data_IF_146595784810
#
_entry.id   IF_146595784810
#
_cell.length_a   1.000
_cell.length_b   1.000
_cell.length_c   1.000
_cell.angle_alpha   90.00
_cell.angle_beta   90.00
_cell.angle_gamma   90.00
#
_symmetry.space_group_name_H-M   'P 1'
#
loop_
_entity.id
_entity.type
_entity.pdbx_description
1 polymer ?
#
# COMPACT_ATOMS: atom_id res chain seq x y z
N UNK A 1 -12.62 -8.59 31.34
CA UNK A 1 -13.40 -9.20 30.20
C UNK A 1 -11.87 -9.58 29.68
N UNK A 2 -11.91 -11.02 29.04
CA UNK A 2 -11.00 -11.78 28.44
C UNK A 2 -10.25 -11.22 27.16
N UNK A 3 -8.88 -10.39 26.78
CA UNK A 3 -8.13 -10.50 25.49
C UNK A 3 -8.95 -11.07 24.49
N UNK A 4 -9.06 -10.57 23.80
CA UNK A 4 -9.16 -10.92 22.14
C UNK A 4 -8.29 -11.42 21.49
N UNK A 5 -8.28 -11.96 20.52
CA UNK A 5 -7.44 -12.23 19.55
C UNK A 5 -7.66 -12.44 17.98
N UNK A 6 -7.48 -11.40 17.74
CA UNK A 6 -8.14 -10.72 16.54
C UNK A 6 -7.32 -11.66 15.00
N UNK A 7 -6.09 -11.89 15.74
CA UNK A 7 -5.33 -12.16 14.51
C UNK A 7 -5.42 -13.65 14.31
N UNK A 8 -6.24 -14.88 15.37
CA UNK A 8 -6.66 -16.28 15.45
C UNK A 8 -7.91 -16.09 14.54
N UNK A 9 -9.19 -15.11 14.75
CA UNK A 9 -10.38 -15.03 14.52
C UNK A 9 -10.31 -14.63 12.78
N UNK A 10 -9.53 -13.65 12.84
CA UNK A 10 -9.30 -13.40 11.31
C UNK A 10 -9.20 -14.77 10.58
N UNK A 11 -7.74 -15.33 10.70
CA UNK A 11 -7.00 -16.14 10.37
C UNK A 11 -8.28 -17.69 9.94
N UNK A 12 -8.79 -17.93 11.28
CA UNK A 12 -10.00 -18.72 10.97
C UNK A 12 -11.03 -18.48 9.92
N UNK A 13 -11.23 -17.29 10.02
CA UNK A 13 -12.14 -16.87 8.94
C UNK A 13 -11.39 -17.45 7.31
N UNK A 14 -10.47 -16.72 7.26
CA UNK A 14 -9.70 -17.41 6.12
C UNK A 14 -9.74 -18.82 5.84
N UNK A 15 -9.25 -19.58 6.46
CA UNK A 15 -8.95 -21.08 6.56
C UNK A 15 -10.25 -22.01 6.43
N UNK A 16 -11.36 -21.15 7.02
CA UNK A 16 -13.14 -21.91 6.92
C UNK A 16 -13.66 -21.36 5.47
N UNK A 17 -12.76 -20.45 5.19
CA UNK A 17 -13.32 -19.89 3.85
C UNK A 17 -14.96 -18.91 3.99
N UNK A 18 -15.03 -18.86 4.99
CA UNK A 18 -15.71 -17.53 5.60
C UNK A 18 -15.64 -15.99 5.28
N UNK A 19 -13.86 -15.81 5.23
CA UNK A 19 -13.66 -14.38 4.81
C UNK A 19 -12.75 -14.82 3.68
N UNK A 20 -12.90 -14.27 2.59
CA UNK A 20 -12.27 -14.72 1.15
C UNK A 20 -11.13 -13.41 1.49
N UNK A 21 -10.10 -14.05 0.77
CA UNK A 21 -8.66 -13.10 0.81
C UNK A 21 -7.76 -13.41 -0.58
N UNK A 22 -7.03 -12.76 -0.81
CA UNK A 22 -6.02 -13.03 -2.08
C UNK A 22 -4.37 -13.97 -1.52
N UNK A 23 -4.34 -14.41 -2.07
CA UNK A 23 -2.65 -15.04 -2.03
C UNK A 23 -2.02 -14.73 -0.81
N UNK A 24 -1.98 -13.36 -0.88
CA UNK A 24 -0.42 -12.58 -0.39
C UNK A 24 -1.20 -12.11 1.57
N UNK A 25 -2.59 -12.07 1.16
CA UNK A 25 -3.26 -12.10 2.73
C UNK A 25 -2.91 -13.51 3.47
N UNK A 26 -3.50 -14.17 2.70
CA UNK A 26 -3.09 -15.50 3.09
C UNK A 26 -1.64 -15.74 3.71
N UNK A 27 -0.66 -15.69 2.98
CA UNK A 27 0.37 -15.85 3.05
C UNK A 27 1.06 -15.70 4.03
N UNK A 28 0.47 -13.91 4.53
CA UNK A 28 1.37 -13.65 5.85
C UNK A 28 0.55 -13.82 7.05
N UNK A 29 -0.82 -13.86 6.45
CA UNK A 29 -1.52 -14.66 8.26
C UNK A 29 -1.12 -15.96 8.53
N UNK A 30 -0.17 -16.76 7.16
CA UNK A 30 0.53 -18.10 7.62
C UNK A 30 1.30 -18.21 8.39
N UNK A 31 2.67 -16.96 7.14
CA UNK A 31 3.12 -16.85 8.54
C UNK A 31 3.57 -16.46 9.92
N UNK A 32 2.41 -15.53 10.21
CA UNK A 32 2.35 -15.12 11.49
C UNK A 32 1.57 -16.13 12.27
N UNK A 33 0.76 -16.97 11.95
CA UNK A 33 0.37 -17.99 12.67
C UNK A 33 1.32 -19.32 13.13
N UNK A 34 2.12 -19.64 11.82
CA UNK A 34 2.84 -20.07 12.13
C UNK A 34 4.06 -20.06 13.13
N UNK A 35 4.35 -18.70 13.16
CA UNK A 35 5.86 -17.93 13.57
C UNK A 35 5.24 -18.02 15.55
N UNK A 36 4.26 -17.48 15.48
CA UNK A 36 3.49 -17.56 16.91
C UNK A 36 3.25 -18.57 17.25
N UNK A 37 3.44 -19.89 16.73
CA UNK A 37 3.21 -21.56 17.44
C UNK A 37 4.66 -21.88 17.56
N UNK A 38 5.35 -21.29 17.10
CA UNK A 38 6.81 -22.01 16.74
C UNK A 38 7.84 -20.54 17.73
N UNK A 39 7.06 -20.23 18.40
CA UNK A 39 7.90 -18.60 19.34
C UNK A 39 8.63 -17.49 18.72
N UNK A 40 8.84 -17.99 17.22
CA UNK A 40 9.69 -16.47 16.41
C UNK A 40 8.77 -15.38 17.04
N UNK A 41 7.64 -15.26 16.88
CA UNK A 41 7.28 -13.89 17.82
C UNK A 41 6.49 -14.42 19.11
N UNK A 42 6.55 -13.24 19.73
CA UNK A 42 4.87 -12.98 20.81
C UNK A 42 3.60 -12.15 20.74
N UNK A 43 2.72 -12.80 21.01
CA UNK A 43 1.44 -11.89 21.06
C UNK A 43 1.24 -11.13 22.58
N UNK A 44 1.51 -9.65 22.43
CA UNK A 44 0.70 -9.16 23.74
C UNK A 44 -0.83 -8.74 23.31
N UNK A 45 -1.60 -9.22 23.84
CA UNK A 45 -3.31 -8.93 23.93
C UNK A 45 -3.54 -7.94 23.97
N UNK A 46 -2.75 -7.52 25.76
CA UNK A 46 -3.01 -6.19 26.07
C UNK A 46 -2.85 -4.53 25.39
N UNK A 47 -1.58 -4.96 24.44
CA UNK A 47 -1.29 -3.70 23.65
C UNK A 47 -2.00 -3.92 21.99
N UNK A 48 -2.75 -4.93 21.66
CA UNK A 48 -3.06 -5.51 20.54
C UNK A 48 -4.64 -4.66 21.12
N UNK A 49 -5.21 -5.24 22.06
CA UNK A 49 -6.66 -4.53 22.84
C UNK A 49 -6.59 -3.07 22.85
N UNK A 50 -5.44 -2.98 23.72
CA UNK A 50 -5.33 -1.05 24.54
C UNK A 50 -5.64 -0.13 22.48
N UNK A 51 -4.98 -0.89 22.01
CA UNK A 51 -4.76 0.05 20.44
C UNK A 51 -6.67 -0.34 19.90
N UNK A 52 -7.20 -1.15 19.85
CA UNK A 52 -8.22 -1.25 19.44
C UNK A 52 -9.46 -0.91 19.98
N UNK A 53 -9.41 -0.93 20.99
CA UNK A 53 -10.09 0.01 22.14
C UNK A 53 -10.25 1.50 22.37
N UNK A 54 -8.68 2.01 21.76
CA UNK A 54 -8.91 3.61 22.24
C UNK A 54 -9.32 3.83 21.00
N UNK A 55 -9.35 2.87 19.89
CA UNK A 55 -10.30 3.70 17.81
C UNK A 55 -11.46 3.87 18.44
N UNK A 56 -11.78 2.38 18.90
CA UNK A 56 -13.07 2.20 19.04
C UNK A 56 -13.93 3.19 19.64
N UNK A 57 -13.29 3.74 21.00
CA UNK A 57 -14.34 4.65 22.24
C UNK A 57 -13.88 6.12 21.98
N UNK A 58 -12.68 6.75 21.32
CA UNK A 58 -12.26 7.72 21.09
C UNK A 58 -12.01 8.65 19.72
N UNK A 59 -12.21 7.48 18.71
CA UNK A 59 -11.84 8.00 16.74
C UNK A 59 -13.28 7.96 16.48
N UNK A 60 -13.84 9.22 16.18
CA UNK A 60 -14.53 9.74 15.02
C UNK A 60 -15.10 9.29 13.89
N UNK A 61 -16.06 8.82 12.87
CA UNK A 61 -16.09 9.31 11.36
C UNK A 61 -16.18 10.52 11.44
N UNK A 62 -15.19 10.89 9.95
CA UNK A 62 -15.45 12.67 9.70
C UNK A 62 -15.74 12.92 8.62
N UNK A 63 -16.37 12.43 7.86
CA UNK A 63 -17.17 12.39 6.30
C UNK A 63 -18.26 11.53 6.52
N UNK A 64 -19.55 12.08 5.79
CA UNK A 64 -20.63 11.33 5.92
C UNK A 64 -21.62 10.66 7.14
N UNK A 65 -20.82 10.84 8.46
CA UNK A 65 -21.25 10.29 9.42
C UNK A 65 -20.42 11.29 10.62
N UNK A 66 -20.43 11.08 11.91
CA UNK A 66 -20.22 11.47 12.89
C UNK A 66 -19.96 11.00 14.10
N UNK A 67 -20.65 9.14 14.50
CA UNK A 67 -20.35 8.51 15.63
C UNK A 67 -18.77 8.07 15.91
N UNK A 68 -18.53 7.37 16.28
CA UNK A 68 -17.34 6.42 17.30
C UNK A 68 -17.55 5.51 15.63
N UNK A 69 -15.82 5.19 15.41
CA UNK A 69 -15.44 4.35 14.94
C UNK A 69 -15.39 3.16 15.09
N UNK A 70 -16.23 2.15 14.42
CA UNK A 70 -16.10 0.74 14.46
C UNK A 70 -15.11 -0.18 13.75
N UNK A 71 -14.47 -0.77 14.25
CA UNK A 71 -13.70 -1.31 13.53
C UNK A 71 -13.66 -2.85 12.72
N UNK A 72 -13.34 -2.83 11.50
CA UNK A 72 -14.20 -3.94 10.95
C UNK A 72 -12.84 -5.19 11.18
N UNK A 73 -13.49 -6.86 11.38
CA UNK A 73 -12.68 -8.09 11.52
C UNK A 73 -10.96 -7.82 10.77
N UNK A 74 -10.95 -7.34 9.66
CA UNK A 74 -9.57 -7.19 9.10
C UNK A 74 -8.80 -5.85 9.82
N UNK A 75 -9.33 -4.75 9.61
CA UNK A 75 -8.64 -3.62 10.64
C UNK A 75 -8.70 -4.04 12.15
N UNK A 76 -9.17 -4.98 12.97
CA UNK A 76 -9.17 -5.36 14.32
C UNK A 76 -7.79 -6.33 14.16
N UNK A 77 -7.27 -6.95 13.26
CA UNK A 77 -6.46 -7.71 12.80
C UNK A 77 -5.40 -7.02 12.67
N UNK A 78 -5.39 -5.79 11.52
CA UNK A 78 -4.13 -5.34 11.27
C UNK A 78 -3.70 -4.90 12.21
N UNK A 79 -4.42 -4.21 13.53
CA UNK A 79 -4.12 -3.43 14.50
C UNK A 79 -3.27 -4.27 15.38
N UNK A 80 -3.83 -5.80 15.10
CA UNK A 80 -3.43 -6.29 16.31
C UNK A 80 -2.35 -7.18 16.02
N UNK A 81 -1.43 -6.87 14.38
CA UNK A 81 -0.48 -7.22 14.04
C UNK A 81 0.75 -6.63 14.02
N UNK A 82 0.46 -4.76 14.25
CA UNK A 82 1.18 -3.79 14.09
C UNK A 82 1.41 -3.61 15.66
N UNK A 83 0.27 -3.70 16.70
CA UNK A 83 0.43 -3.10 17.61
C UNK A 83 0.72 -4.77 19.00
N UNK A 84 0.26 -5.47 18.40
CA UNK A 84 0.33 -6.97 19.36
C UNK A 84 1.78 -7.92 19.28
N UNK A 85 1.76 -7.59 18.06
CA UNK A 85 3.39 -8.73 17.85
C UNK A 85 4.65 -8.03 17.74
N UNK A 86 5.16 -8.49 19.18
CA UNK A 86 6.32 -8.07 19.96
C UNK A 86 8.04 -8.89 19.80
N UNK A 87 8.61 -8.82 20.79
CA UNK A 87 9.58 -9.72 20.83
C UNK A 87 9.84 -9.35 22.63
N UNK A 88 10.75 -10.28 23.04
CA UNK A 88 11.23 -10.77 24.28
C UNK A 88 11.08 -9.44 25.03
N UNK A 89 11.68 -8.79 24.32
CA UNK A 89 11.72 -7.11 25.62
C UNK A 89 10.16 -6.58 25.17
N UNK A 90 9.00 -7.09 24.65
CA UNK A 90 7.43 -6.56 24.71
C UNK A 90 7.87 -5.49 23.89
N UNK A 91 8.58 -5.13 22.64
CA UNK A 91 8.82 -4.25 21.73
C UNK A 91 8.10 -4.27 20.29
N UNK A 92 7.69 -3.74 19.49
CA UNK A 92 6.59 -4.13 18.27
C UNK A 92 8.25 -4.51 17.20
N UNK A 93 7.57 -5.84 16.70
CA UNK A 93 8.46 -6.28 15.48
C UNK A 93 8.31 -5.76 14.20
N UNK A 94 7.34 -5.35 14.11
CA UNK A 94 6.86 -4.39 12.58
C UNK A 94 7.11 -3.14 13.10
N UNK A 95 8.48 -2.74 11.90
CA UNK A 95 8.60 -1.46 11.92
C UNK A 95 8.31 -0.38 10.78
N UNK A 96 7.98 -1.26 9.62
CA UNK A 96 7.57 -1.18 8.36
C UNK A 96 6.20 -1.38 8.18
N UNK A 97 5.01 -0.85 7.47
CA UNK A 97 3.90 -1.60 7.29
C UNK A 97 3.47 -1.16 6.03
N UNK A 98 3.12 -1.71 5.22
CA UNK A 98 2.73 -1.34 3.70
C UNK A 98 1.34 -2.15 3.47
N UNK A 99 0.20 -1.27 3.27
CA UNK A 99 -1.15 -1.41 3.02
C UNK A 99 -1.30 -1.27 1.83
N UNK A 100 -1.59 -2.30 0.92
CA UNK A 100 -2.38 -2.28 -0.48
C UNK A 100 -4.03 -2.29 -0.40
N UNK A 101 -4.87 -1.89 -0.38
CA UNK A 101 -6.23 -1.90 -0.58
C UNK A 101 -6.81 -0.77 -1.22
N UNK A 102 -8.11 -2.07 -2.05
CA UNK A 102 -8.50 -1.11 -3.04
C UNK A 102 -9.39 0.54 -2.56
N UNK A 103 -10.08 0.89 -3.69
CA UNK A 103 -10.66 2.70 -3.39
C UNK A 103 -11.67 2.14 -2.20
N UNK A 104 -12.20 3.41 -1.90
CA UNK A 104 -12.88 3.27 -0.74
C UNK A 104 -13.46 2.37 0.46
N UNK A 105 -12.55 1.89 1.04
CA UNK A 105 -11.76 0.70 1.87
C UNK A 105 -11.57 1.25 3.00
N UNK A 106 -11.77 2.75 3.60
CA UNK A 106 -11.47 3.40 4.29
C UNK A 106 -9.76 3.86 5.08
N UNK A 107 -9.05 3.72 3.81
CA UNK A 107 -7.87 3.69 4.00
C UNK A 107 -7.46 4.92 5.13
N UNK A 108 -7.49 6.21 4.77
CA UNK A 108 -7.27 7.20 5.20
C UNK A 108 -7.76 7.30 6.92
N UNK A 109 -8.66 7.27 6.97
CA UNK A 109 -9.65 7.11 8.02
C UNK A 109 -8.54 6.11 9.29
N UNK A 110 -8.52 5.15 8.66
CA UNK A 110 -7.63 4.49 9.17
C UNK A 110 -5.90 4.15 9.50
N UNK A 111 -5.34 5.13 8.74
CA UNK A 111 -4.30 5.87 8.91
C UNK A 111 -4.37 6.96 9.79
N UNK A 112 -5.35 7.92 10.03
CA UNK A 112 -5.76 8.74 10.91
C UNK A 112 -5.82 8.17 12.54
N UNK A 113 -6.83 6.84 12.72
CA UNK A 113 -7.01 6.58 13.74
C UNK A 113 -5.55 5.83 14.28
N UNK A 114 -4.58 5.17 13.34
CA UNK A 114 -3.23 5.22 13.70
C UNK A 114 -2.48 5.91 14.51
N UNK A 115 -2.63 7.07 13.75
CA UNK A 115 -2.27 8.28 14.11
C UNK A 115 -2.60 8.65 15.37
N UNK A 116 -3.89 8.60 15.87
CA UNK A 116 -4.38 8.63 17.05
C UNK A 116 -3.87 8.23 18.35
N UNK A 117 -3.82 7.20 18.06
CA UNK A 117 -3.02 5.81 19.08
C UNK A 117 -2.09 6.33 19.11
N UNK A 118 -0.89 6.40 18.36
CA UNK A 118 -0.10 6.83 18.27
C UNK A 118 0.68 8.05 19.18
N UNK A 119 0.04 8.97 18.39
CA UNK A 119 0.06 10.09 19.39
C UNK A 119 -0.50 10.38 20.92
N UNK A 120 -1.50 9.74 21.48
CA UNK A 120 -2.08 9.91 22.78
C UNK A 120 -1.90 8.52 23.90
N UNK A 121 -1.61 7.54 22.88
CA UNK A 121 -1.45 6.13 23.85
C UNK A 121 -0.50 5.15 23.61
N UNK A 122 0.20 5.01 22.80
CA UNK A 122 1.27 4.42 22.34
C UNK A 122 2.84 4.49 23.34
N UNK A 123 2.75 5.57 23.91
CA UNK A 123 3.70 5.92 25.29
C UNK A 123 5.09 6.47 24.85
N UNK A 124 5.57 6.79 23.64
CA UNK A 124 6.48 7.73 23.35
C UNK A 124 6.49 9.34 23.89
N UNK A 125 7.54 9.44 24.99
CA UNK A 125 7.52 10.78 24.86
C UNK A 125 8.36 11.58 23.99
N UNK A 126 7.63 12.70 23.67
CA UNK A 126 8.69 13.38 22.60
C UNK A 126 8.58 13.05 21.28
N UNK A 127 7.32 12.32 21.17
CA UNK A 127 6.81 11.71 19.35
C UNK A 127 7.06 12.63 18.70
N UNK A 128 7.42 12.55 17.27
CA UNK A 128 7.44 13.38 15.95
C UNK A 128 6.52 12.09 15.11
N UNK A 129 5.76 12.94 14.63
CA UNK A 129 4.32 12.02 13.65
C UNK A 129 4.61 13.13 12.51
N UNK A 130 4.60 12.27 11.41
CA UNK A 130 4.94 12.84 10.12
C UNK A 130 4.09 12.14 9.22
N UNK A 131 2.75 13.06 8.37
CA UNK A 131 2.21 12.87 7.48
C UNK A 131 3.20 12.99 6.07
N UNK A 132 3.46 12.12 5.50
CA UNK A 132 4.21 12.58 4.26
C UNK A 132 3.66 11.87 2.99
N UNK A 133 3.74 13.48 2.22
CA UNK A 133 3.49 13.18 0.77
C UNK A 133 4.42 13.77 -0.62
N UNK A 134 4.29 13.59 -1.39
CA UNK A 134 4.83 14.94 -2.37
C UNK A 134 4.79 16.00 -2.40
N UNK A 135 2.98 16.59 -2.27
CA UNK A 135 2.56 17.74 -2.19
C UNK A 135 2.01 18.37 -0.55
N UNK A 136 2.17 19.21 -0.25
CA UNK A 136 1.72 19.37 0.91
C UNK A 136 0.45 19.84 1.51
N UNK A 137 -0.29 19.87 0.26
CA UNK A 137 -1.94 19.17 0.10
C UNK A 137 -2.49 18.06 0.24
N UNK A 138 -1.47 17.21 -0.73
CA UNK A 138 -1.99 15.57 -0.21
C UNK A 138 -1.63 15.33 1.33
N UNK A 139 -0.35 15.64 2.06
CA UNK A 139 0.19 15.05 3.31
C UNK A 139 -1.30 16.05 3.96
N UNK A 140 -1.69 17.07 4.02
CA UNK A 140 -2.85 17.33 5.06
C UNK A 140 -4.56 16.79 4.93
N UNK A 141 -4.29 15.71 3.97
CA UNK A 141 -5.24 14.95 3.57
C UNK A 141 -5.65 14.36 4.97
N UNK A 142 -4.32 13.48 5.32
CA UNK A 142 -4.62 12.43 6.59
C UNK A 142 -4.08 13.31 7.80
N UNK A 143 -3.40 14.48 7.81
CA UNK A 143 -3.46 14.98 8.91
C UNK A 143 -4.41 15.95 8.84
N UNK A 144 -5.12 16.27 8.21
CA UNK A 144 -6.78 16.78 8.76
C UNK A 144 -7.99 16.24 8.97
N UNK A 145 -7.94 15.28 8.49
CA UNK A 145 -8.90 14.10 8.42
C UNK A 145 -8.25 13.48 9.96
N UNK A 146 -7.31 13.57 10.70
CA UNK A 146 -6.85 13.00 12.05
C UNK A 146 -7.30 14.23 12.84
N UNK A 147 -6.92 15.39 12.47
CA UNK A 147 -7.36 16.52 13.21
C UNK A 147 -9.03 16.57 13.44
N UNK A 148 -9.75 16.09 12.27
CA UNK A 148 -11.26 16.53 12.59
C UNK A 148 -11.63 14.89 13.37
N UNK A 149 -11.16 14.19 13.56
CA UNK A 149 -11.62 12.97 14.14
C UNK A 149 -11.29 13.10 15.91
N UNK A 150 -10.07 13.61 15.90
CA UNK A 150 -9.52 14.15 17.78
C UNK A 150 -11.04 15.11 17.71
N UNK A 151 -11.10 15.88 16.99
CA UNK A 151 -12.06 17.39 17.25
C UNK A 151 -13.28 17.06 18.12
N UNK A 152 -13.77 16.09 17.75
CA UNK A 152 -15.35 15.41 17.85
C UNK A 152 -15.47 14.39 19.46
N UNK A 153 -13.89 14.39 19.82
CA UNK A 153 -13.98 13.93 21.10
C UNK A 153 -13.24 14.87 22.03
N UNK A 154 -13.98 15.18 22.93
CA UNK A 154 -13.57 16.42 24.10
C UNK A 154 -12.57 15.85 24.91
N UNK A 155 -12.09 14.60 25.62
CA UNK A 155 -10.98 14.43 25.91
C UNK A 155 -9.84 14.81 25.44
N UNK A 156 -9.44 14.01 23.94
CA UNK A 156 -8.65 14.22 22.99
C UNK A 156 -8.41 15.88 22.56
N UNK A 157 -9.65 16.21 22.31
CA UNK A 157 -9.38 17.82 21.75
C UNK A 157 -8.77 18.96 22.57
N UNK A 158 -9.08 18.73 23.85
CA UNK A 158 -8.70 19.68 24.99
C UNK A 158 -7.06 19.77 25.19
N UNK A 159 -6.63 18.29 24.85
CA UNK A 159 -4.93 18.36 24.81
C UNK A 159 -4.46 18.70 23.60
N UNK A 160 -4.77 18.88 22.62
CA UNK A 160 -4.42 19.58 20.98
C UNK A 160 -4.28 20.68 21.00
N UNK A 161 -3.57 21.33 20.59
CA UNK A 161 -2.79 22.60 20.68
C UNK A 161 -2.99 22.39 18.91
N UNK A 162 -3.79 23.02 17.98
CA UNK A 162 -3.43 23.22 16.61
C UNK A 162 -2.81 24.67 16.21
N UNK A 163 -1.59 24.39 15.82
CA UNK A 163 -0.70 25.35 15.48
C UNK A 163 -0.40 25.93 14.53
N UNK A 164 0.36 27.18 13.69
CA UNK A 164 0.43 27.18 12.17
C UNK A 164 1.27 25.93 11.51
N UNK A 165 2.00 25.00 11.89
CA UNK A 165 2.67 24.37 11.25
C UNK A 165 2.35 22.65 11.95
N UNK A 166 1.97 22.71 12.87
CA UNK A 166 1.54 21.57 13.38
C UNK A 166 0.43 21.48 14.48
N UNK A 167 -0.21 20.10 14.84
CA UNK A 167 -1.13 19.77 16.36
C UNK A 167 0.31 18.93 17.46
N UNK A 168 0.17 19.92 18.45
CA UNK A 168 0.87 19.55 19.29
C UNK A 168 -0.15 19.35 21.00
N UNK A 169 0.59 18.44 21.03
CA UNK A 169 0.24 17.41 22.57
C UNK A 169 1.15 17.87 23.44
N UNK A 170 0.96 18.90 24.63
CA UNK A 170 1.88 19.29 25.55
C UNK A 170 2.07 18.57 26.44
N UNK A 171 1.39 17.51 27.33
CA UNK A 171 1.64 16.56 27.96
C UNK A 171 2.57 15.27 27.57
N UNK A 172 2.40 14.99 26.09
CA UNK A 172 3.16 14.17 25.95
C UNK A 172 4.83 14.49 25.01
N UNK A 173 5.22 16.25 25.05
CA UNK A 173 5.31 16.28 24.23
C UNK A 173 4.98 16.25 22.51
N UNK A 174 4.31 15.33 22.24
CA UNK A 174 3.90 15.12 20.74
C UNK A 174 3.76 16.28 19.78
N UNK A 175 4.77 16.08 18.40
CA UNK A 175 3.85 17.19 17.56
C UNK A 175 3.98 16.06 16.21
N UNK A 176 2.54 16.59 15.58
CA UNK A 176 2.31 15.95 14.38
C UNK A 176 1.81 16.71 13.42
N UNK A 177 2.68 16.52 12.33
CA UNK A 177 3.28 17.33 10.90
C UNK A 177 2.59 16.99 9.87
N UNK A 178 2.22 17.83 9.18
CA UNK A 178 2.15 17.42 7.13
C UNK A 178 3.45 17.98 6.77
N UNK A 179 3.95 17.23 6.05
CA UNK A 179 5.44 17.27 5.24
C UNK A 179 5.23 17.29 3.82
N UNK A 180 6.11 17.70 3.12
CA UNK A 180 5.89 17.55 1.57
C UNK A 180 7.46 17.24 1.46
N UNK A 181 7.81 16.44 0.19
CA UNK A 181 9.16 16.18 -0.16
C UNK A 181 10.25 17.63 0.11
N UNK A 182 11.10 16.96 0.45
CA UNK A 182 12.40 17.99 0.48
C UNK A 182 13.58 17.51 0.46
N UNK A 183 14.51 17.41 -0.67
CA UNK A 183 15.66 16.69 -0.58
C UNK A 183 16.63 17.64 0.26
N UNK A 184 16.57 18.87 0.53
CA UNK A 184 17.80 19.90 0.65
C UNK A 184 17.07 19.70 1.91
N UNK A 185 16.40 19.50 3.04
CA UNK A 185 16.17 18.98 4.23
C UNK A 185 16.15 17.54 4.58
N UNK A 186 17.30 16.89 4.60
CA UNK A 186 17.28 15.51 5.15
C UNK A 186 17.76 15.46 6.13
N UNK A 187 18.44 16.00 7.03
CA UNK A 187 18.47 16.07 8.44
C UNK A 187 17.90 16.48 9.28
N UNK A 188 18.55 15.57 11.00
CA UNK A 188 17.07 16.16 11.72
C UNK A 188 16.02 15.59 12.19
N UNK A 189 15.45 14.74 11.36
CA UNK A 189 14.60 14.28 11.58
C UNK A 189 14.60 12.50 12.63
N UNK A 190 13.58 12.70 13.37
CA UNK A 190 13.70 11.47 14.85
C UNK A 190 11.96 11.20 15.17
N UNK A 191 11.57 10.89 13.76
CA UNK A 191 10.28 10.09 13.65
C UNK A 191 10.24 8.84 14.62
N UNK A 192 8.70 8.85 15.21
CA UNK A 192 8.17 8.26 15.92
C UNK A 192 7.00 6.94 15.03
N UNK A 193 6.07 7.91 14.24
CA UNK A 193 5.35 7.40 13.26
C UNK A 193 5.64 8.62 11.75
N UNK A 194 5.94 7.87 11.04
CA UNK A 194 5.60 8.26 9.24
C UNK A 194 4.34 7.51 9.01
N UNK A 195 3.63 8.24 8.22
CA UNK A 195 2.43 7.39 7.68
C UNK A 195 2.55 8.21 6.35
N UNK A 196 2.54 7.34 5.32
CA UNK A 196 3.17 7.73 3.62
C UNK A 196 1.41 7.20 2.97
N UNK A 197 0.63 8.69 2.56
CA UNK A 197 -0.55 8.05 1.84
C UNK A 197 -0.43 7.91 0.27
N UNK A 198 -0.72 7.00 -0.07
CA UNK A 198 -1.11 6.72 -1.86
C UNK A 198 0.85 6.89 -2.18
N UNK A 199 0.99 6.13 -1.86
CA UNK A 199 2.27 5.91 -2.19
C UNK A 199 2.55 5.55 -4.01
N UNK A 200 1.73 4.23 -4.49
CA UNK A 200 1.81 4.62 -5.75
C UNK A 200 1.98 5.72 -6.86
N UNK A 201 1.58 7.14 -5.83
CA UNK A 201 1.81 8.28 -6.76
C UNK A 201 2.81 9.06 -6.52
N UNK A 202 4.06 8.31 -5.80
CA UNK A 202 5.06 8.92 -5.47
C UNK A 202 5.90 8.26 -6.65
N UNK A 203 6.41 9.55 -7.69
CA UNK A 203 7.37 9.13 -9.00
C UNK A 203 8.86 9.55 -9.26
N UNK A 204 9.28 8.31 -9.41
CA UNK A 204 10.83 8.78 -9.77
C UNK A 204 11.20 8.57 -8.32
N UNK A 205 12.91 8.87 -8.31
CA UNK A 205 13.78 8.69 -7.56
C UNK A 205 13.19 9.83 -5.92
N UNK A 206 12.64 11.06 -6.42
CA UNK A 206 12.42 11.77 -4.91
C UNK A 206 11.71 11.01 -3.69
N UNK A 207 10.66 10.16 -4.36
CA UNK A 207 9.65 9.76 -2.83
C UNK A 207 10.67 8.68 -2.52
N UNK A 208 11.08 7.57 -3.24
CA UNK A 208 12.41 7.00 -2.70
C UNK A 208 13.52 7.33 -2.61
N UNK A 209 14.34 8.52 -2.63
CA UNK A 209 14.60 9.02 -1.29
C UNK A 209 14.54 9.94 -0.18
N UNK A 210 13.42 10.29 -0.28
CA UNK A 210 12.54 10.68 0.83
C UNK A 210 11.91 9.73 1.78
N UNK A 211 11.60 8.14 1.60
CA UNK A 211 10.95 7.03 1.92
C UNK A 211 12.67 6.55 2.95
N UNK A 212 13.54 6.78 2.24
CA UNK A 212 15.00 5.78 2.29
C UNK A 212 15.22 7.05 3.92
N UNK A 213 15.09 8.34 3.69
CA UNK A 213 15.91 9.82 4.53
C UNK A 213 14.84 9.20 5.99
N UNK A 214 13.66 8.78 6.09
CA UNK A 214 12.43 8.64 6.95
C UNK A 214 12.77 7.12 7.63
N UNK A 215 12.82 6.20 6.72
CA UNK A 215 13.51 4.78 7.22
C UNK A 215 14.65 4.76 7.97
N UNK A 216 15.93 5.47 7.33
CA UNK A 216 16.74 5.91 8.14
C UNK A 216 17.18 6.82 9.59
N UNK A 217 16.04 7.61 9.41
CA UNK A 217 15.83 8.43 11.10
C UNK A 217 15.10 7.99 12.35
N UNK A 218 14.72 6.72 11.93
CA UNK A 218 13.68 5.42 12.86
C UNK A 218 14.21 4.82 13.66
N UNK A 219 15.96 4.89 13.26
CA UNK A 219 17.22 4.27 14.42
C UNK A 219 17.05 4.81 15.63
N UNK A 220 17.09 6.33 15.99
CA UNK A 220 16.72 6.92 17.46
C UNK A 220 15.63 6.35 18.27
N UNK A 221 14.52 5.69 18.08
CA UNK A 221 13.30 5.35 18.45
C UNK A 221 13.50 4.01 18.84
N UNK A 222 12.95 3.75 19.72
CA UNK A 222 12.46 2.06 20.40
C UNK A 222 11.78 1.71 19.73
N UNK A 223 10.44 2.10 19.45
CA UNK A 223 9.24 1.14 18.58
C UNK A 223 8.90 1.93 17.60
N UNK A 224 9.28 2.92 16.68
CA UNK A 224 8.51 3.28 15.11
C UNK A 224 7.97 2.77 14.50
N UNK A 225 7.13 3.52 13.56
CA UNK A 225 6.54 2.95 12.76
C UNK A 225 6.84 3.71 11.18
N UNK A 226 6.83 3.25 10.42
CA UNK A 226 6.08 3.40 9.30
C UNK A 226 4.79 2.83 8.85
N UNK A 227 3.89 3.39 8.36
CA UNK A 227 2.45 3.37 8.09
C UNK A 227 2.47 3.22 6.17
N UNK A 228 2.80 2.99 5.21
CA UNK A 228 2.73 3.19 3.99
C UNK A 228 1.39 2.74 3.54
N UNK A 229 0.72 3.37 2.98
CA UNK A 229 -0.86 3.17 2.32
C UNK A 229 -1.26 3.30 1.20
N UNK A 230 -1.46 2.43 0.02
CA UNK A 230 -2.19 2.92 -1.23
C UNK A 230 -3.28 1.85 -2.07
N UNK A 231 -3.44 2.67 -3.17
CA UNK A 231 -3.95 1.75 -4.40
C UNK A 231 -2.99 1.13 -4.63
N UNK A 232 -3.04 0.51 -5.97
CA UNK A 232 -1.99 -0.08 -6.75
C UNK A 232 -2.22 1.14 -7.98
N UNK A 233 -0.57 1.47 -8.24
CA UNK A 233 -1.16 2.54 -9.74
C UNK A 233 -0.41 2.24 -11.16
N UNK A 234 0.08 2.94 -11.75
CA UNK A 234 0.78 2.71 -12.73
C UNK A 234 2.14 2.65 -12.56
N UNK A 235 2.81 2.03 -13.52
CA UNK A 235 4.56 1.95 -13.37
C UNK A 235 4.85 2.62 -13.20
N UNK A 236 6.31 3.58 -12.79
CA UNK A 236 6.42 4.58 -12.22
C UNK A 236 7.66 4.34 -11.77
N UNK A 237 8.72 2.78 -11.46
CA UNK A 237 9.86 3.08 -10.60
C UNK A 237 10.04 3.61 -9.59
N UNK A 238 9.25 4.06 -8.62
CA UNK A 238 8.82 4.32 -7.22
C UNK A 238 9.31 3.83 -6.23
N UNK A 239 8.76 4.45 -4.92
CA UNK A 239 8.79 3.19 -3.92
C UNK A 239 7.83 2.32 -3.84
N UNK A 240 6.74 2.64 -4.40
CA UNK A 240 5.82 1.77 -4.80
C UNK A 240 5.87 0.65 -5.24
N UNK A 241 7.11 0.81 -6.01
CA UNK A 241 7.58 -0.84 -6.89
C UNK A 241 8.45 -1.67 -6.14
N UNK A 242 9.10 -0.93 -5.30
CA UNK A 242 10.04 -1.36 -4.59
C UNK A 242 9.03 -2.22 -3.44
N UNK A 243 8.84 -1.61 -2.65
CA UNK A 243 7.76 -2.28 -1.63
C UNK A 243 6.87 -3.12 -2.14
N UNK A 244 6.46 -2.85 -3.13
CA UNK A 244 5.73 -4.72 -3.48
C UNK A 244 6.80 -5.65 -3.95
N UNK A 245 7.96 -5.39 -4.44
CA UNK A 245 9.01 -5.86 -4.35
C UNK A 245 9.38 -7.18 -3.38
N UNK A 246 9.54 -6.09 -2.65
CA UNK A 246 10.40 -6.34 -1.08
C UNK A 246 9.56 -7.60 -0.40
N UNK A 247 7.73 -6.79 -0.35
CA UNK A 247 6.90 -7.60 -0.05
C UNK A 247 6.86 -9.11 -0.31
N UNK A 248 6.69 -8.74 -1.63
CA UNK A 248 6.28 -10.39 -2.24
C UNK A 248 7.78 -11.30 -2.35
N UNK A 249 8.76 -10.57 -2.47
CA UNK A 249 9.81 -11.61 -1.99
C UNK A 249 10.13 -12.05 -0.42
N UNK A 250 9.66 -11.29 0.42
CA UNK A 250 9.43 -11.63 1.75
C UNK A 250 8.31 -12.75 1.84
N UNK A 251 7.19 -12.21 1.36
CA UNK A 251 6.09 -13.12 1.45
C UNK A 251 5.86 -14.72 0.62
N UNK A 252 6.82 -15.24 -0.81
CA UNK A 252 7.27 -16.14 -0.94
C UNK A 252 8.67 -16.90 -0.32
N UNK A 253 8.90 -16.06 1.21
CA UNK A 253 10.20 -17.08 1.63
C UNK A 253 11.51 -16.34 1.29
N UNK A 254 11.75 -15.50 0.20
CA UNK A 254 13.06 -14.60 -0.59
C UNK A 254 13.84 -13.93 0.39
N UNK A 255 13.30 -14.15 1.17
CA UNK A 255 14.21 -12.23 2.16
C UNK A 255 13.94 -13.18 3.84
N UNK A 256 14.96 -12.33 4.28
CA UNK A 256 15.40 -12.44 5.65
C UNK A 256 14.45 -11.20 6.25
N UNK A 257 14.01 -10.41 5.56
CA UNK A 257 13.38 -9.46 6.17
C UNK A 257 12.33 -9.72 7.63
N UNK A 258 11.92 -8.86 8.41
CA UNK A 258 11.46 -9.28 9.57
C UNK A 258 10.67 -8.25 10.31
N UNK A 259 11.13 -6.88 9.70
CA UNK A 259 10.58 -5.76 10.21
C UNK A 259 9.33 -5.44 8.82
N UNK A 260 9.33 -5.67 8.32
CA UNK A 260 7.57 -5.43 7.22
C UNK A 260 7.05 -6.40 7.29
N UNK A 261 5.57 -5.51 7.29
CA UNK A 261 4.46 -6.24 7.21
C UNK A 261 4.18 -5.78 6.23
N UNK A 262 3.92 -6.56 5.23
CA UNK A 262 2.67 -6.53 3.82
C UNK A 262 1.76 -6.83 4.23
N UNK A 263 0.52 -6.13 4.08
CA UNK A 263 -1.01 -6.44 4.17
C UNK A 263 -1.29 -6.05 2.61
N UNK A 264 -0.98 -7.18 1.62
CA UNK A 264 -1.58 -6.89 -0.12
C UNK A 264 -3.31 -7.25 -0.05
N UNK A 265 -3.58 -6.20 -0.13
CA UNK A 265 -5.09 -6.89 -0.51
C UNK A 265 -5.82 -6.51 -1.83
N UNK A 266 -5.39 -7.67 -2.75
CA UNK A 266 -5.37 -7.96 -4.35
C UNK A 266 -6.14 -8.89 -4.50
N UNK A 267 -6.63 -8.88 -6.17
CA UNK A 267 -7.44 -9.76 -7.07
C UNK A 267 -6.10 -11.40 -7.17
N UNK A 268 -6.75 -12.24 -7.16
CA UNK A 268 -5.10 -13.43 -7.89
C UNK A 268 -5.54 -13.57 -9.05
N UNK A 269 -6.67 -13.27 -9.58
CA UNK A 269 -7.17 -13.93 -11.35
C UNK A 269 -7.31 -12.54 -11.75
N UNK A 270 -6.33 -12.16 -13.01
CA UNK A 270 -7.21 -10.90 -13.24
C UNK A 270 -7.77 -11.45 -14.43
N UNK A 271 -8.22 -12.31 -14.81
CA UNK A 271 -8.59 -12.63 -15.89
C UNK A 271 -10.61 -12.53 -15.07
N UNK A 272 -10.48 -12.49 -13.85
CA UNK A 272 -11.58 -12.46 -13.12
C UNK A 272 -11.38 -10.90 -12.19
N UNK A 273 -11.03 -10.09 -13.07
CA UNK A 273 -11.41 -8.86 -12.85
C UNK A 273 -12.92 -8.50 -12.44
N UNK A 274 -13.86 -8.61 -13.22
CA UNK A 274 -14.99 -8.40 -12.95
C UNK A 274 -16.03 -9.09 -12.46
N UNK A 275 -15.59 -10.12 -11.70
CA UNK A 275 -16.12 -10.62 -10.92
C UNK A 275 -16.48 -10.63 -9.04
N UNK A 276 -17.30 -9.99 -8.77
CA UNK A 276 -17.50 -9.81 -7.48
C UNK A 276 -16.76 -10.53 -6.27
N UNK A 277 -16.89 -11.98 -6.12
CA UNK A 277 -16.09 -13.05 -5.71
C UNK A 277 -14.78 -12.37 -5.53
N UNK A 278 -13.89 -12.21 -6.63
CA UNK A 278 -12.62 -11.74 -6.73
C UNK A 278 -12.31 -10.43 -6.36
N UNK A 279 -13.01 -9.74 -6.59
CA UNK A 279 -13.04 -8.19 -6.16
C UNK A 279 -12.86 -7.99 -4.62
N UNK A 280 -13.56 -9.21 -3.97
CA UNK A 280 -13.62 -8.93 -2.66
C UNK A 280 -12.25 -9.28 -1.56
N UNK A 281 -11.43 -9.89 -2.78
CA UNK A 281 -9.78 -10.33 -2.13
C UNK A 281 -9.43 -9.07 -1.90
N UNK A 282 -9.91 -7.77 -3.03
CA UNK A 282 -9.04 -6.53 -3.04
C UNK A 282 -9.44 -5.73 -2.16
N UNK A 283 -11.01 -5.74 -1.57
CA UNK A 283 -12.07 -5.11 -1.41
C UNK A 283 -12.75 -5.45 0.26
N UNK A 284 -11.84 -5.81 1.50
CA UNK A 284 -12.34 -6.26 2.54
C UNK A 284 -13.75 -5.34 3.08
N UNK A 285 -13.87 -4.15 2.71
CA UNK A 285 -15.08 -3.12 3.23
C UNK A 285 -16.03 -3.52 1.99
N UNK A 286 -16.23 -4.62 1.03
CA UNK A 286 -17.24 -4.33 -0.05
C UNK A 286 -18.67 -5.32 0.97
N UNK A 287 -19.48 -4.05 1.00
CA UNK A 287 -21.07 -4.24 1.75
C UNK A 287 -21.24 -3.72 2.84
N UNK A 288 -19.54 -2.88 3.02
CA UNK A 288 -19.55 -2.06 4.58
C UNK A 288 -19.48 -0.45 4.36
N UNK A 289 -18.20 -0.38 3.45
CA UNK A 289 -17.62 1.16 2.96
C UNK A 289 -18.18 1.10 1.37
N UNK A 290 -18.26 0.41 1.14
CA UNK A 290 -18.37 0.11 -0.77
C UNK A 290 -19.53 -0.62 -0.91
N UNK A 291 -20.70 -0.57 -1.41
CA UNK A 291 -21.54 -1.21 -1.78
C UNK A 291 -21.36 -2.10 -3.16
N UNK A 292 -21.61 -3.50 -3.50
CA UNK A 292 -21.88 -4.21 -4.30
C UNK A 292 -22.03 -3.59 -5.94
N UNK A 293 -23.09 -2.95 -5.37
CA UNK A 293 -23.74 -2.43 -6.53
C UNK A 293 -23.29 -1.29 -7.54
N UNK A 294 -22.35 -0.34 -6.80
CA UNK A 294 -21.31 0.75 -7.24
C UNK A 294 -20.03 -0.06 -7.85
N UNK A 295 -19.44 -1.44 -7.55
CA UNK A 295 -18.60 -2.50 -8.27
C UNK A 295 -19.09 -2.70 -10.08
N UNK A 296 -20.75 -2.89 -9.69
CA UNK A 296 -21.14 -3.74 -10.88
C UNK A 296 -21.45 -2.32 -11.89
N UNK A 297 -21.93 -1.06 -11.60
CA UNK A 297 -21.47 0.04 -12.12
C UNK A 297 -20.29 0.31 -12.94
N UNK A 298 -19.33 0.50 -11.71
CA UNK A 298 -17.48 0.72 -12.64
C UNK A 298 -17.28 -0.65 -13.51
N UNK A 299 -17.69 -2.12 -12.88
CA UNK A 299 -17.06 -2.97 -14.17
C UNK A 299 -17.88 -2.70 -15.47
N UNK A 300 -19.10 -2.39 -15.57
CA UNK A 300 -20.25 -2.01 -17.21
C UNK A 300 -19.06 -1.07 -17.80
N UNK A 301 -18.83 0.33 -16.97
CA UNK A 301 -17.82 1.27 -17.76
C UNK A 301 -16.64 0.79 -18.14
N UNK A 302 -15.95 0.15 -17.31
CA UNK A 302 -14.78 -0.88 -17.80
C UNK A 302 -14.82 -1.56 -18.58
N UNK A 303 -15.75 -2.24 -19.16
CA UNK A 303 -16.14 -3.06 -20.07
C UNK A 303 -16.03 -2.42 -21.21
N UNK A 304 -16.43 -1.47 -21.25
CA UNK A 304 -16.27 -0.72 -22.49
C UNK A 304 -15.28 0.18 -23.14
N UNK A 305 -14.24 0.39 -22.27
CA UNK A 305 -13.00 1.05 -22.67
C UNK A 305 -11.55 0.81 -21.90
N UNK A 306 -10.68 0.26 -22.66
CA UNK A 306 -9.40 -0.57 -22.17
C UNK A 306 -8.88 0.56 -21.17
N UNK A 307 -8.79 2.14 -21.04
CA UNK A 307 -8.89 3.09 -20.54
C UNK A 307 -9.09 3.02 -19.09
N UNK A 308 -10.48 2.87 -19.34
CA UNK A 308 -11.01 2.62 -17.87
C UNK A 308 -11.22 1.61 -17.36
N UNK A 309 -10.63 -0.05 -17.96
CA UNK A 309 -10.66 -0.81 -17.18
C UNK A 309 -8.91 -1.02 -16.61
N UNK A 310 -8.16 -0.39 -17.35
CA UNK A 310 -6.59 0.31 -16.82
C UNK A 310 -6.91 0.41 -15.43
N UNK A 311 -7.94 1.67 -14.99
CA UNK A 311 -8.09 2.91 -13.94
C UNK A 311 -8.82 1.60 -13.28
N UNK A 312 -9.47 0.82 -13.28
CA UNK A 312 -10.19 0.15 -12.38
C UNK A 312 -9.33 -1.11 -11.89
N UNK A 313 -8.61 -1.73 -12.75
CA UNK A 313 -7.43 -2.60 -12.17
C UNK A 313 -6.94 -2.39 -11.48
N UNK A 314 -6.24 -0.78 -11.38
CA UNK A 314 -5.32 0.10 -10.10
C UNK A 314 -6.00 0.20 -9.24
N UNK A 315 -7.13 0.82 -9.62
CA UNK A 315 -8.03 1.21 -8.25
C UNK A 315 -8.67 0.10 -7.61
N UNK A 316 -9.33 -0.77 -7.84
CA UNK A 316 -9.97 -1.75 -7.40
C UNK A 316 -9.39 -2.96 -7.15
N UNK A 317 -9.30 -3.71 -8.09
CA UNK A 317 -8.04 -4.75 -8.75
C UNK A 317 -6.88 -5.00 -7.30
N UNK A 318 -6.25 -3.46 -7.51
CA UNK A 318 -4.92 -3.82 -6.99
C UNK A 318 -3.77 -4.54 -8.07
N UNK A 319 -4.61 -4.11 -8.84
CA UNK A 319 -3.64 -4.59 -10.11
C UNK A 319 -2.43 -3.84 -11.10
N UNK A 320 -1.02 -3.69 -10.93
CA UNK A 320 -0.21 -2.39 -11.67
C UNK A 320 -0.75 -2.77 -12.67
N UNK A 321 -0.49 -0.84 -13.48
CA UNK A 321 -1.06 -0.84 -14.87
C UNK A 321 0.70 -0.46 -15.83
N UNK A 322 0.69 -0.63 -16.90
CA UNK A 322 1.85 -0.13 -17.33
C UNK A 322 1.82 1.32 -17.56
N UNK A 323 0.21 1.46 -18.36
CA UNK A 323 0.22 3.24 -18.63
C UNK A 323 -1.35 3.18 -18.49
N UNK A 324 -1.94 4.31 -18.23
CA UNK A 324 -3.41 5.00 -17.82
C UNK A 324 -4.25 5.16 -19.93
N UNK A 325 -3.06 4.85 -20.38
CA UNK A 325 -3.18 5.16 -22.24
C UNK A 325 -2.38 3.84 -22.90
N UNK A 326 -2.94 2.80 -22.38
CA UNK A 326 -2.36 1.74 -23.06
C UNK A 326 -3.15 1.18 -24.54
N UNK A 327 -2.39 1.28 -25.50
CA UNK A 327 -3.25 0.98 -26.41
C UNK A 327 -3.38 -0.42 -26.80
N UNK A 328 -2.83 -1.25 -25.81
CA UNK A 328 -3.04 -2.86 -25.91
C UNK A 328 -3.14 -3.29 -24.85
N UNK A 329 -3.93 -4.46 -23.95
CA UNK A 329 -4.19 -4.78 -22.89
C UNK A 329 -2.91 -5.76 -22.53
N UNK A 330 -2.05 -5.43 -21.66
CA UNK A 330 -1.02 -5.91 -21.46
C UNK A 330 -1.22 -7.36 -21.23
N UNK A 331 -2.08 -8.31 -20.36
CA UNK A 331 -2.84 -9.63 -20.42
C UNK A 331 -2.33 -10.13 -21.89
N UNK A 332 -3.13 -9.61 -22.80
CA UNK A 332 -3.14 -9.90 -24.30
C UNK A 332 -1.90 -9.77 -24.86
N UNK A 333 -0.74 -8.75 -25.14
CA UNK A 333 0.36 -8.60 -24.77
C UNK A 333 1.32 -9.85 -24.21
N UNK A 334 1.25 -9.90 -23.00
CA UNK A 334 1.91 -10.78 -22.79
C UNK A 334 1.82 -12.63 -22.57
N UNK A 335 0.19 -12.97 -22.74
CA UNK A 335 0.03 -14.10 -24.23
C UNK A 335 0.17 -14.20 -24.81
N UNK A 336 0.46 -13.06 -26.08
CA UNK A 336 1.24 -12.88 -27.76
C UNK A 336 2.54 -13.35 -27.30
N UNK A 337 3.43 -13.28 -25.92
CA UNK A 337 5.09 -13.38 -25.81
C UNK A 337 5.08 -14.58 -26.59
N UNK A 338 5.77 -15.69 -27.51
CA UNK A 338 6.05 -16.60 -27.65
C UNK A 338 7.50 -16.58 -27.74
N UNK A 339 8.35 -18.04 -27.39
CA UNK A 339 9.41 -18.26 -27.18
C UNK A 339 9.91 -18.67 -28.79
N UNK A 340 9.77 -17.61 -29.90
CA UNK A 340 9.69 -18.29 -31.05
C UNK A 340 11.09 -16.93 -31.49
N UNK A 341 11.97 -17.55 -32.12
CA UNK A 341 13.37 -16.63 -32.60
C UNK A 341 13.32 -16.38 -34.40
N UNK A 342 13.69 -15.23 -34.60
CA UNK A 342 13.78 -14.63 -35.79
C UNK A 342 14.94 -15.81 -36.96
N UNK A 343 15.57 -16.26 -36.47
CA UNK A 343 16.35 -17.14 -37.05
C UNK A 343 15.26 -18.37 -37.80
N UNK A 344 14.10 -18.31 -37.22
CA UNK A 344 13.23 -19.65 -37.38
C UNK A 344 12.21 -19.05 -38.99
N UNK A 345 12.32 -17.74 -39.22
CA UNK A 345 11.90 -17.31 -40.08
C UNK A 345 12.30 -17.25 -41.28
N UNK A 346 13.69 -17.27 -41.49
CA UNK A 346 14.50 -17.41 -42.39
C UNK A 346 13.51 -17.64 -43.89
N UNK A 347 13.78 -16.98 -44.88
CA UNK A 347 13.53 -16.88 -46.26
C UNK A 347 11.89 -16.19 -45.89
N UNK A 348 11.35 -15.80 -45.39
CA UNK A 348 10.19 -14.96 -45.38
C UNK A 348 10.05 -13.49 -45.68
N UNK A 349 8.87 -13.02 -45.95
CA UNK A 349 9.18 -11.67 -46.41
C UNK A 349 8.77 -11.14 -44.71
N UNK A 350 9.31 -9.76 -44.79
CA UNK A 350 9.16 -9.22 -43.67
C UNK A 350 9.54 -7.48 -43.80
N UNK A 351 8.55 -7.28 -43.06
CA UNK A 351 8.41 -5.17 -42.98
C UNK A 351 9.56 -5.24 -41.92
N UNK A 352 10.23 -4.37 -42.45
CA UNK A 352 11.19 -3.78 -40.55
C UNK A 352 10.47 -2.20 -40.41
N UNK A 353 10.78 -2.19 -39.33
CA UNK A 353 10.19 -0.24 -38.73
C UNK A 353 11.93 -0.21 -37.96
N UNK A 354 11.91 1.46 -37.96
CA UNK A 354 12.85 1.62 -36.85
C UNK A 354 12.49 2.76 -36.19
N UNK A 355 12.77 3.06 -35.16
CA UNK A 355 12.34 4.91 -34.35
C UNK A 355 13.41 4.91 -33.62
N UNK A 356 13.87 6.25 -34.16
CA UNK A 356 15.34 6.76 -33.62
C UNK A 356 15.09 7.76 -32.18
N UNK A 357 15.44 7.09 -31.14
CA UNK A 357 15.59 8.32 -30.15
C UNK A 357 16.97 9.48 -30.14
N UNK A 358 16.58 10.52 -30.18
CA UNK A 358 17.00 11.80 -30.15
C UNK A 358 17.62 11.71 -28.43
N UNK A 359 17.66 11.88 -27.09
CA UNK A 359 18.22 12.23 -26.21
C UNK A 359 17.99 11.10 -25.13
N UNK A 360 16.83 10.71 -24.64
CA UNK A 360 16.54 10.04 -23.36
C UNK A 360 15.15 8.69 -23.53
N UNK A 361 14.73 8.48 -24.64
CA UNK A 361 13.84 7.84 -25.23
C UNK A 361 15.14 6.64 -25.61
N UNK A 362 14.31 4.99 -25.80
CA UNK A 362 14.56 4.07 -26.34
C UNK A 362 14.65 4.18 -28.27
N UNK A 363 15.61 3.74 -28.80
CA UNK A 363 15.68 3.44 -30.49
C UNK A 363 15.17 2.02 -30.51
N UNK A 364 14.49 1.83 -31.07
CA UNK A 364 13.60 0.78 -31.32
C UNK A 364 13.67 -0.25 -32.87
N UNK A 365 14.21 -1.27 -33.11
CA UNK A 365 14.24 -2.08 -34.70
C UNK A 365 13.10 -2.66 -34.31
N UNK A 366 12.34 -3.19 -35.23
CA UNK A 366 11.02 -3.63 -35.52
C UNK A 366 11.21 -4.66 -36.51
N UNK A 367 11.13 -5.92 -36.71
CA UNK A 367 10.60 -6.54 -38.03
C UNK A 367 8.97 -7.49 -37.59
N UNK A 368 8.38 -7.59 -38.68
CA UNK A 368 6.67 -8.07 -38.90
C UNK A 368 7.02 -8.93 -40.13
N UNK A 369 6.64 -11.03 -39.61
CA UNK A 369 6.66 -11.01 -40.76
C UNK A 369 4.98 -12.06 -40.37
N UNK A 370 4.83 -12.01 -41.79
CA UNK A 370 3.26 -12.89 -41.69
C UNK A 370 3.57 -14.09 -42.63
N UNK A 371 2.75 -15.73 -41.41
CA UNK A 371 2.68 -16.79 -41.36
C UNK A 371 1.83 -17.22 -41.74
N UNK A 372 0.97 -18.14 -42.68
CA UNK A 372 -0.22 -18.42 -41.97
C UNK A 372 -1.61 -17.69 -41.66
N UNK A 373 -1.60 -16.33 -41.66
CA UNK A 373 -2.42 -15.38 -41.03
C UNK A 373 -2.15 -14.81 -39.64
N UNK A 374 -1.07 -15.69 -39.17
CA UNK A 374 -0.24 -14.92 -37.61
C UNK A 374 0.65 -13.78 -38.23
N UNK A 375 0.53 -12.86 -37.34
CA UNK A 375 2.10 -11.98 -37.55
C UNK A 375 2.68 -12.15 -35.85
N UNK A 376 4.10 -12.51 -36.40
CA UNK A 376 5.35 -12.59 -35.64
C UNK A 376 6.04 -11.63 -35.91
N UNK A 377 6.07 -10.64 -34.67
CA UNK A 377 6.80 -8.89 -34.49
C UNK A 377 7.86 -9.21 -33.30
N UNK A 378 9.22 -9.04 -33.78
CA UNK A 378 10.50 -8.87 -33.40
C UNK A 378 10.77 -7.76 -33.36
N UNK A 379 11.14 -6.96 -31.49
CA UNK A 379 11.71 -5.88 -31.58
C UNK A 379 12.95 -6.27 -30.62
N UNK A 380 13.77 -5.26 -31.20
CA UNK A 380 15.21 -4.60 -30.78
C UNK A 380 15.00 -3.96 -29.81
N UNK A 381 15.56 -3.14 -28.61
CA UNK A 381 15.56 -2.01 -27.94
C UNK A 381 16.90 -1.93 -28.20
N UNK A 382 17.08 0.00 -27.86
CA UNK A 382 18.85 -0.01 -27.78
C UNK A 382 18.63 1.35 -27.49
N UNK A 383 19.62 1.41 -25.95
CA UNK A 383 19.34 2.45 -25.35
C UNK A 383 21.11 3.33 -25.61
N UNK A 384 20.79 4.55 -25.75
CA UNK A 384 21.92 5.08 -26.25
C UNK A 384 22.38 5.94 -25.23
N UNK A 385 23.40 5.24 -24.97
CA UNK A 385 24.38 5.41 -23.41
C UNK A 385 25.08 7.44 -23.96
N UNK A 386 25.64 7.76 -22.81
CA UNK A 386 25.81 9.37 -23.26
C UNK A 386 27.62 8.92 -23.59
N UNK A 387 28.47 8.96 -24.90
CA UNK A 387 29.70 8.80 -24.54
C UNK A 387 29.97 9.84 -23.64
N UNK A 388 30.71 9.75 -22.64
CA UNK A 388 32.00 10.62 -21.97
C UNK A 388 33.14 10.41 -23.30
N UNK A 389 32.90 12.15 -23.20
CA UNK A 389 33.67 12.56 -24.18
C UNK A 389 34.93 13.19 -23.13
#
# INVERSE_FOLDING_TARGET
MPFSNYIYEYYDGITTGKIVVGKWVRLIYEYIVSGLQNGLFLFNAKKANKAIRFIENFCHHCEGRTDLLKLELWQKAAVSLIFGIVDEDNVRIFREVFIVIGRKNGKTLFASAVIAYMAYLDGEYGAKIYCLAPKLEQANIVYDNFFQMIKKEPELSELAKKRRSDIYIEESNTAIKPLAFNAKKSDGFNPHLVVNDEVASWRGDGGLKQYEVMKSALGARRQPLILSISTAGYENDGIFDELMARSTAFLKGGSKERRLLPLLYMIDDVEKWNDLEELKKANPNMGVSVSPEFFKEEIAVAEMSLSKRAEFLCKYCNIKQNSSVAWLDYVVVDRAGEKIKLEDFKDSYAVGGIDLSQTTDLTAASVIIERGGVLYAFTQFFKIGRAHV
#
